data_IF_090451108600
#
_entry.id   IF_090451108600
#
_cell.length_a   1.000
_cell.length_b   1.000
_cell.length_c   1.000
_cell.angle_alpha   90.00
_cell.angle_beta   90.00
_cell.angle_gamma   90.00
#
_symmetry.space_group_name_H-M   'P 1'
#
loop_
_entity.id
_entity.type
_entity.pdbx_description
1 polymer ?
#
# COMPACT_ATOMS: atom_id res chain seq x y z
N UNK A 1 -3.46 -1.06 28.53
CA UNK A 1 -4.35 -1.12 27.82
C UNK A 1 -3.70 -1.63 26.31
N UNK A 2 -3.82 -2.35 26.08
CA UNK A 2 -3.01 -3.28 25.33
C UNK A 2 -3.30 -3.23 23.72
N UNK A 3 -3.50 -2.44 23.38
CA UNK A 3 -4.46 -2.06 21.93
C UNK A 3 -3.05 -1.98 21.11
N UNK A 4 -2.80 -3.70 20.64
CA UNK A 4 -1.56 -4.10 19.22
C UNK A 4 -1.96 -3.29 18.26
N UNK A 5 -0.73 -2.14 17.53
CA UNK A 5 -1.63 -1.98 16.28
C UNK A 5 -1.87 -2.36 15.16
N UNK A 6 -3.07 -2.67 15.38
CA UNK A 6 -3.65 -3.99 14.74
C UNK A 6 -3.34 -3.46 12.95
N UNK A 7 -2.98 -2.31 12.57
CA UNK A 7 -2.89 -1.94 10.82
C UNK A 7 -1.62 -3.23 10.36
N UNK A 8 -1.14 -3.62 11.08
CA UNK A 8 -0.18 -4.31 10.53
C UNK A 8 -0.59 -5.71 10.48
N UNK A 9 -1.05 -6.07 11.06
CA UNK A 9 -2.24 -7.38 11.24
C UNK A 9 -3.25 -6.91 10.37
N UNK A 10 -3.90 -6.05 10.03
CA UNK A 10 -4.91 -5.59 8.80
C UNK A 10 -4.17 -5.71 7.40
N UNK A 11 -2.98 -6.11 7.58
CA UNK A 11 -1.98 -5.35 6.31
C UNK A 11 -1.93 -6.87 5.46
N UNK A 12 -1.58 -7.79 6.26
CA UNK A 12 -1.23 -9.15 6.14
C UNK A 12 -2.32 -9.66 5.65
N UNK A 13 -3.78 -9.53 6.20
CA UNK A 13 -5.11 -10.40 6.22
C UNK A 13 -5.77 -9.83 4.73
N UNK A 14 -5.28 -8.35 4.21
CA UNK A 14 -5.73 -7.87 2.63
C UNK A 14 -5.16 -8.34 1.88
N UNK A 15 -3.46 -8.65 2.26
CA UNK A 15 -2.50 -9.86 1.21
C UNK A 15 -3.38 -11.12 1.22
N UNK A 16 -3.44 -11.91 2.52
CA UNK A 16 -4.25 -13.32 1.57
C UNK A 16 -5.43 -12.87 1.83
N UNK A 17 -6.71 -12.04 1.34
CA UNK A 17 -7.84 -11.77 1.08
C UNK A 17 -7.25 -11.52 -0.65
N UNK A 18 -6.23 -10.87 -1.53
CA UNK A 18 -5.94 -10.93 -2.21
C UNK A 18 -5.62 -12.43 -2.85
N UNK A 19 -4.65 -13.00 -2.30
CA UNK A 19 -4.38 -14.42 -2.97
C UNK A 19 -5.61 -15.34 -3.08
N UNK A 20 -6.62 -14.92 -2.37
CA UNK A 20 -8.13 -15.38 -2.69
C UNK A 20 -8.66 -14.67 -3.59
N UNK A 21 -8.41 -13.67 -4.79
CA UNK A 21 -8.93 -13.15 -5.20
C UNK A 21 -10.36 -12.04 -4.62
N UNK A 22 -10.08 -12.03 -3.61
CA UNK A 22 -11.11 -10.78 -3.00
C UNK A 22 -10.61 -9.76 -2.92
N UNK A 23 -10.70 -9.03 -4.06
CA UNK A 23 -9.89 -7.69 -4.17
C UNK A 23 -10.83 -6.53 -3.50
N UNK A 24 -12.10 -6.46 -3.54
CA UNK A 24 -12.79 -5.57 -3.21
C UNK A 24 -12.78 -5.33 -1.47
N UNK A 25 -12.88 -6.66 -0.73
CA UNK A 25 -12.34 -6.56 0.51
C UNK A 25 -10.87 -6.32 0.97
N UNK A 26 -9.62 -6.69 0.17
CA UNK A 26 -8.45 -6.14 0.39
C UNK A 26 -8.68 -4.53 0.27
N UNK A 27 -9.12 -3.73 -0.70
CA UNK A 27 -8.63 -2.74 -1.04
C UNK A 27 -9.54 -1.87 0.18
N UNK A 28 -10.36 -2.03 0.78
CA UNK A 28 -11.19 -1.26 1.73
C UNK A 28 -9.86 -1.73 3.21
N UNK A 29 -9.58 -2.55 3.32
CA UNK A 29 -8.60 -2.98 4.40
C UNK A 29 -7.47 -2.24 4.28
N UNK A 30 -7.06 -2.13 2.84
CA UNK A 30 -5.40 -1.37 2.25
C UNK A 30 -5.80 0.26 2.65
N UNK A 31 -6.74 0.62 2.44
CA UNK A 31 -7.37 2.03 2.42
C UNK A 31 -6.69 2.53 4.05
N UNK A 32 -7.96 1.24 4.94
CA UNK A 32 -7.66 1.93 6.43
C UNK A 32 -5.79 1.66 6.60
N UNK A 33 -5.39 0.98 6.15
CA UNK A 33 -3.88 0.83 6.97
C UNK A 33 -3.16 1.67 6.52
N UNK A 34 -2.91 2.22 5.02
CA UNK A 34 -2.67 3.15 4.50
C UNK A 34 -3.06 4.76 5.55
N UNK A 35 -4.49 5.12 5.94
CA UNK A 35 -4.73 5.94 7.02
C UNK A 35 -3.99 6.01 7.83
N UNK A 36 -4.11 4.62 8.54
CA UNK A 36 -3.36 4.55 10.04
C UNK A 36 -2.28 4.79 10.26
N UNK A 37 -1.54 4.41 9.24
CA UNK A 37 0.23 4.19 9.05
C UNK A 37 0.73 5.69 8.51
N UNK A 38 -0.14 6.79 8.38
CA UNK A 38 0.23 7.97 7.76
C UNK A 38 -0.23 8.80 8.99
N UNK A 39 -1.12 8.34 10.28
CA UNK A 39 -1.57 8.92 11.32
C UNK A 39 -0.39 8.74 12.20
N UNK A 40 -0.04 7.56 12.57
CA UNK A 40 1.32 6.84 13.29
C UNK A 40 2.78 7.47 12.86
N UNK A 41 2.52 8.32 11.72
CA UNK A 41 3.64 8.33 11.29
C UNK A 41 4.91 6.76 10.69
N UNK A 42 4.36 6.04 10.15
CA UNK A 42 4.71 4.89 10.53
C UNK A 42 5.03 4.46 8.38
N UNK A 43 5.92 4.99 8.42
CA UNK A 43 6.38 5.21 7.09
C UNK A 43 6.42 3.92 6.09
N UNK A 44 7.08 2.72 6.91
CA UNK A 44 6.97 1.06 6.41
C UNK A 44 6.01 0.77 5.48
N UNK A 45 5.04 0.78 6.92
CA UNK A 45 3.81 0.41 6.33
C UNK A 45 2.68 1.40 5.57
N UNK A 46 3.09 2.44 5.30
CA UNK A 46 2.30 3.38 4.86
C UNK A 46 3.38 3.39 3.33
N UNK A 47 4.31 2.70 2.80
CA UNK A 47 4.74 2.63 1.61
C UNK A 47 3.93 1.74 1.36
N UNK A 48 4.30 0.56 1.87
CA UNK A 48 3.76 -1.06 2.00
C UNK A 48 2.17 -1.15 1.44
N UNK A 49 1.77 -0.05 2.13
CA UNK A 49 -0.27 -0.43 1.87
C UNK A 49 -0.54 0.50 0.43
N UNK A 50 0.27 1.25 0.69
CA UNK A 50 -0.16 2.33 -0.57
C UNK A 50 0.64 1.58 -1.99
N UNK A 51 1.97 1.25 -1.85
CA UNK A 51 2.22 0.23 -2.96
C UNK A 51 1.17 -1.09 -3.59
N UNK A 52 0.80 -1.67 -2.84
CA UNK A 52 -0.12 -3.03 -3.23
C UNK A 52 -1.73 -2.21 -3.30
N UNK A 53 -2.19 -1.27 -2.90
CA UNK A 53 -2.81 -0.60 -3.18
C UNK A 53 -3.02 0.19 -4.52
N UNK A 54 -1.73 1.02 -4.71
CA UNK A 54 -1.40 1.51 -6.02
C UNK A 54 -1.96 0.12 -7.24
N UNK A 55 -0.62 -0.94 -7.02
CA UNK A 55 -0.86 -1.97 -8.03
C UNK A 55 -2.42 -2.62 -8.60
N UNK A 56 -3.05 -2.94 -7.35
CA UNK A 56 -4.55 -3.30 -7.54
C UNK A 56 -5.23 -2.13 -8.25
N UNK A 57 -5.46 -0.74 -7.85
CA UNK A 57 -6.32 0.24 -8.84
C UNK A 57 -5.39 0.24 -9.82
N UNK A 58 -4.29 -0.01 -10.85
CA UNK A 58 -3.46 0.15 -11.70
C UNK A 58 -4.26 -1.18 -12.69
N UNK A 59 -4.36 -2.49 -11.86
CA UNK A 59 -4.76 -3.53 -12.45
C UNK A 59 -6.39 -3.77 -12.94
N UNK A 60 -7.04 -3.09 -12.22
CA UNK A 60 -8.55 -2.70 -12.08
C UNK A 60 -8.78 -1.42 -13.11
N UNK A 61 -7.67 -0.78 -14.08
CA UNK A 61 -8.24 0.71 -14.78
C UNK A 61 -8.47 1.04 -13.71
N UNK A 62 -7.77 2.23 -12.63
CA UNK A 62 -8.28 3.18 -11.60
C UNK A 62 -6.74 4.12 -11.87
N UNK A 63 -6.40 4.48 -12.63
CA UNK A 63 -5.20 5.00 -13.22
C UNK A 63 -4.91 5.94 -12.96
N UNK A 64 -5.78 7.04 -11.96
CA UNK A 64 -5.25 8.15 -11.88
C UNK A 64 -5.70 8.09 -9.93
N UNK A 65 -6.38 7.36 -9.57
CA UNK A 65 -5.86 6.85 -7.67
C UNK A 65 -4.65 5.91 -7.81
N UNK A 66 -4.39 4.76 -8.46
CA UNK A 66 -3.11 4.18 -8.54
C UNK A 66 -1.94 5.58 -8.87
N UNK A 67 -2.13 6.28 -9.72
CA UNK A 67 -0.90 6.91 -9.80
C UNK A 67 -0.86 7.85 -8.74
N UNK A 68 -1.81 8.55 -7.77
CA UNK A 68 -1.49 8.98 -6.52
C UNK A 68 -1.24 8.48 -5.22
N UNK A 69 -1.26 6.71 -5.50
CA UNK A 69 -0.71 6.26 -4.14
C UNK A 69 1.04 6.01 -4.71
N UNK A 70 1.10 5.36 -5.58
CA UNK A 70 2.79 5.15 -6.33
C UNK A 70 3.59 6.44 -6.67
N UNK A 71 2.82 7.55 -6.64
CA UNK A 71 3.99 8.46 -6.40
C UNK A 71 4.00 8.67 -4.92
N UNK A 72 3.27 8.40 -3.64
CA UNK A 72 3.55 8.78 -2.39
C UNK A 72 4.49 7.89 -2.10
N UNK A 73 4.23 6.15 -2.44
CA UNK A 73 5.21 5.17 -1.93
C UNK A 73 6.58 6.09 -2.44
N UNK A 74 7.26 6.48 -3.39
CA UNK A 74 8.67 7.05 -4.51
C UNK A 74 8.76 8.00 -3.40
N UNK A 75 7.79 9.24 -3.13
CA UNK A 75 8.50 10.47 -2.40
C UNK A 75 8.45 10.03 -0.70
N UNK A 76 8.17 9.46 -0.57
CA UNK A 76 7.83 8.57 1.03
C UNK A 76 9.38 8.42 1.39
N UNK A 77 9.95 9.03 2.44
CA UNK A 77 11.43 8.86 3.25
C UNK A 77 11.31 7.78 3.98
N UNK A 78 11.89 6.28 3.75
CA UNK A 78 11.95 5.47 5.01
C UNK A 78 13.68 4.92 4.53
N UNK A 79 14.22 3.97 5.52
CA UNK A 79 15.57 3.82 5.43
C UNK A 79 15.67 3.09 4.08
N UNK A 80 16.71 3.02 3.87
CA UNK A 80 17.12 3.27 2.24
C UNK A 80 16.76 1.76 1.76
N UNK A 81 16.86 0.33 2.43
CA UNK A 81 17.29 -1.03 2.05
C UNK A 81 15.44 -1.79 2.14
N UNK A 82 14.84 -1.09 3.22
CA UNK A 82 13.72 -1.90 3.40
C UNK A 82 12.39 -1.84 2.77
N UNK A 83 12.53 -0.90 1.81
CA UNK A 83 10.91 -0.55 0.87
C UNK A 83 11.63 -0.54 -0.84
N UNK A 84 13.04 -1.02 -1.43
CA UNK A 84 13.25 -0.95 -2.43
C UNK A 84 12.23 -1.94 -3.66
N UNK A 85 11.79 -2.95 -3.04
CA UNK A 85 10.95 -3.51 -3.90
C UNK A 85 9.95 -2.50 -3.94
N UNK A 86 9.30 -2.25 -2.89
CA UNK A 86 8.03 -1.17 -2.92
C UNK A 86 7.57 -0.30 -4.64
N UNK A 87 9.22 0.35 -3.88
CA UNK A 87 10.00 1.43 -4.84
C UNK A 87 10.13 1.66 -6.35
N UNK A 88 10.89 0.67 -6.82
CA UNK A 88 11.09 -0.42 -8.04
C UNK A 88 9.52 -0.23 -8.81
N UNK A 89 8.82 -1.26 -7.71
CA UNK A 89 7.85 -1.61 -8.59
C UNK A 89 6.78 -0.38 -8.63
N UNK A 90 6.79 0.45 -8.13
CA UNK A 90 6.11 2.03 -7.73
C UNK A 90 6.69 2.60 -9.48
N UNK A 91 8.08 2.59 -9.60
CA UNK A 91 8.47 3.38 -10.33
C UNK A 91 8.13 2.95 -12.01
N UNK A 92 8.13 1.37 -12.19
CA UNK A 92 7.94 0.55 -13.18
C UNK A 92 6.60 0.69 -13.47
N UNK A 93 5.45 1.01 -12.70
CA UNK A 93 4.18 0.98 -12.76
C UNK A 93 3.43 2.14 -13.32
N UNK A 94 4.26 3.30 -12.31
CA UNK A 94 4.27 4.48 -12.91
C UNK A 94 4.60 5.10 -14.68
N UNK A 95 5.60 4.07 -14.63
CA UNK A 95 6.32 4.68 -16.12
C UNK A 95 5.43 4.51 -16.82
N UNK A 96 4.70 2.95 -17.03
CA UNK A 96 3.03 2.35 -17.40
C UNK A 96 2.22 3.70 -17.60
N UNK A 97 1.70 4.23 -16.55
CA UNK A 97 0.83 5.05 -16.47
C UNK A 97 0.63 5.98 -17.29
#
# INVERSE_FOLDING_TARGET
MDIINDFEVQFYKALRLLDLGKTEQASKILENVVAEAAKMQNNLFFIRASCVLGELLFATGKYNEARRYLTQVIETPCQDDVVDYEKNLAEDILGRL
#
